data_IF_828238307588
#
_entry.id   IF_828238307588
#
_cell.length_a   1.000
_cell.length_b   1.000
_cell.length_c   1.000
_cell.angle_alpha   90.00
_cell.angle_beta   90.00
_cell.angle_gamma   90.00
#
_symmetry.space_group_name_H-M   'P 1'
#
loop_
_entity.id
_entity.type
_entity.pdbx_description
1 polymer ?
#
# COMPACT_ATOMS: atom_id res chain seq x y z
N UNK A 1 -33.28 -30.42 28.25
CA UNK A 1 -32.99 -30.95 27.11
C UNK A 1 -33.18 -30.85 25.82
N UNK A 2 -34.86 -30.28 26.32
CA UNK A 2 -35.40 -29.38 24.67
C UNK A 2 -34.12 -27.72 23.92
N UNK A 3 -33.63 -28.01 24.68
CA UNK A 3 -32.83 -26.77 24.50
C UNK A 3 -31.58 -27.26 23.51
N UNK A 4 -30.87 -28.25 23.95
CA UNK A 4 -29.88 -29.19 23.31
C UNK A 4 -29.80 -29.27 22.08
N UNK A 5 -31.16 -30.27 22.14
CA UNK A 5 -32.12 -30.31 20.75
C UNK A 5 -32.10 -29.21 19.60
N UNK A 6 -32.42 -27.94 19.86
CA UNK A 6 -32.73 -27.15 19.74
C UNK A 6 -31.44 -26.71 18.72
N UNK A 7 -30.33 -26.21 19.54
CA UNK A 7 -28.66 -26.11 19.30
C UNK A 7 -27.99 -27.57 18.77
N UNK A 8 -28.31 -28.45 18.78
CA UNK A 8 -28.18 -29.82 17.46
C UNK A 8 -28.40 -29.61 16.24
N UNK A 9 -30.02 -29.00 16.00
CA UNK A 9 -30.68 -28.92 14.69
C UNK A 9 -29.83 -27.26 13.87
N UNK A 10 -29.68 -26.45 14.78
CA UNK A 10 -28.83 -25.03 14.57
C UNK A 10 -27.81 -25.66 13.94
N UNK A 11 -26.81 -26.55 14.60
CA UNK A 11 -25.79 -26.69 13.87
C UNK A 11 -25.40 -27.44 12.79
N UNK A 12 -26.84 -28.50 12.61
CA UNK A 12 -26.64 -29.19 11.21
C UNK A 12 -26.96 -28.34 10.24
N UNK A 13 -28.00 -27.11 10.48
CA UNK A 13 -28.45 -26.07 9.44
C UNK A 13 -27.43 -25.25 9.06
N UNK A 14 -26.36 -25.38 9.86
CA UNK A 14 -25.00 -24.43 9.49
C UNK A 14 -24.29 -25.19 8.66
N UNK A 15 -24.08 -26.68 8.51
CA UNK A 15 -23.26 -27.02 7.52
C UNK A 15 -23.88 -26.99 5.92
N UNK A 16 -25.38 -26.98 5.90
CA UNK A 16 -25.53 -26.60 4.81
C UNK A 16 -26.12 -24.95 4.32
N UNK A 17 -25.73 -24.33 5.13
CA UNK A 17 -25.39 -22.64 4.81
C UNK A 17 -23.88 -22.61 3.94
N UNK A 18 -24.38 -21.57 2.52
CA UNK A 18 -23.17 -20.84 2.15
C UNK A 18 -21.93 -20.29 3.20
N UNK A 19 -20.99 -20.23 2.50
CA UNK A 19 -19.64 -19.84 3.61
C UNK A 19 -20.07 -18.34 3.58
N UNK A 20 -20.03 -17.36 4.51
CA UNK A 20 -20.01 -16.24 4.28
C UNK A 20 -18.76 -15.50 4.17
N UNK A 21 -17.50 -16.47 3.77
CA UNK A 21 -16.03 -16.02 3.61
C UNK A 21 -15.83 -16.15 1.95
N UNK A 22 -14.68 -15.22 1.61
CA UNK A 22 -14.19 -15.28 0.25
C UNK A 22 -13.13 -16.19 0.09
N UNK A 23 -13.32 -17.14 -1.12
CA UNK A 23 -12.05 -18.33 -0.61
C UNK A 23 -10.81 -17.39 -1.57
N UNK A 24 -10.38 -16.95 -0.79
CA UNK A 24 -9.35 -16.50 -1.50
C UNK A 24 -7.92 -17.91 -1.88
N UNK A 25 -7.29 -17.72 -2.81
CA UNK A 25 -7.20 -16.59 -3.71
C UNK A 25 -8.23 -16.48 -5.42
N UNK A 26 -9.23 -17.38 -5.07
CA UNK A 26 -10.04 -17.82 -6.29
C UNK A 26 -10.70 -16.72 -6.47
N UNK A 27 -10.93 -15.91 -5.11
CA UNK A 27 -12.05 -14.73 -5.27
C UNK A 27 -11.16 -13.69 -4.67
N UNK A 28 -11.89 -12.53 -4.93
CA UNK A 28 -11.27 -11.52 -4.64
C UNK A 28 -11.97 -10.32 -3.83
N UNK A 29 -11.83 -9.68 -2.35
CA UNK A 29 -12.86 -8.91 -1.79
C UNK A 29 -12.78 -7.57 -3.00
N UNK A 30 -14.00 -6.95 -3.37
CA UNK A 30 -13.76 -5.32 -3.65
C UNK A 30 -13.11 -4.33 -2.90
N UNK A 31 -11.82 -3.78 -2.93
CA UNK A 31 -11.78 -2.75 -1.95
C UNK A 31 -12.12 -1.56 -1.98
N UNK A 32 -12.98 -1.16 -0.78
CA UNK A 32 -13.28 -0.21 -0.50
C UNK A 32 -12.24 1.11 -1.00
N UNK A 33 -12.91 2.93 -1.50
CA UNK A 33 -12.37 3.53 -2.04
C UNK A 33 -11.32 4.19 -1.04
N UNK A 34 -11.94 4.00 0.11
CA UNK A 34 -11.02 4.71 1.59
C UNK A 34 -10.08 3.89 2.47
N UNK A 35 -9.78 2.62 1.38
CA UNK A 35 -8.52 2.00 2.05
C UNK A 35 -7.15 2.05 1.49
N UNK A 36 -6.50 2.01 2.33
CA UNK A 36 -4.51 2.57 2.47
C UNK A 36 -4.43 1.49 2.22
N UNK A 37 -3.58 0.85 1.12
CA UNK A 37 -2.51 0.17 1.08
C UNK A 37 -1.10 0.82 0.73
N UNK A 38 -0.40 0.29 -0.29
CA UNK A 38 0.97 0.63 -0.59
C UNK A 38 1.56 2.15 -0.89
N UNK A 39 1.59 3.15 -0.19
CA UNK A 39 1.94 4.04 0.00
C UNK A 39 2.25 4.13 -1.95
N UNK A 40 2.28 5.14 -2.77
CA UNK A 40 3.14 5.15 -3.80
C UNK A 40 3.81 6.42 -4.53
N UNK A 41 4.69 6.64 -5.19
CA UNK A 41 5.26 8.27 -6.17
C UNK A 41 4.24 8.44 -7.25
N UNK A 42 3.72 10.23 -7.45
CA UNK A 42 2.78 10.13 -8.47
C UNK A 42 3.71 10.93 -9.50
N UNK A 43 3.71 10.57 -10.52
CA UNK A 43 4.12 11.33 -12.01
C UNK A 43 3.61 12.28 -12.14
N UNK A 44 4.60 13.14 -12.92
CA UNK A 44 3.95 14.38 -13.74
C UNK A 44 3.61 13.93 -15.03
N UNK A 45 2.45 14.40 -15.63
CA UNK A 45 1.75 13.28 -17.14
C UNK A 45 2.54 13.95 -17.75
N UNK A 46 2.98 15.68 -17.76
CA UNK A 46 3.81 16.23 -18.79
C UNK A 46 5.09 16.07 -18.65
N UNK A 47 5.63 16.12 -17.65
CA UNK A 47 7.53 15.91 -17.45
C UNK A 47 7.89 14.64 -17.54
N UNK A 48 6.83 13.49 -17.43
CA UNK A 48 6.94 12.01 -16.94
C UNK A 48 8.10 11.96 -15.73
N UNK A 49 8.10 13.02 -14.98
CA UNK A 49 9.11 13.00 -13.94
C UNK A 49 8.35 12.49 -12.60
N UNK A 50 8.94 12.43 -11.74
CA UNK A 50 8.33 12.50 -9.50
C UNK A 50 8.01 13.85 -9.79
N UNK A 51 6.77 14.37 -8.77
CA UNK A 51 6.32 15.34 -8.40
C UNK A 51 7.06 15.77 -7.40
N UNK A 52 7.49 14.81 -6.47
CA UNK A 52 8.24 14.45 -5.35
C UNK A 52 9.68 15.73 -5.79
N UNK A 53 9.44 16.76 -4.59
CA UNK A 53 11.30 17.79 -4.38
C UNK A 53 11.57 17.33 -3.52
N UNK A 54 11.57 16.27 -2.77
CA UNK A 54 12.45 15.35 -1.90
C UNK A 54 12.56 16.11 -0.72
N UNK A 55 11.37 17.11 0.02
CA UNK A 55 11.69 18.06 1.18
C UNK A 55 12.19 17.00 2.16
N UNK A 56 11.80 15.62 2.41
CA UNK A 56 11.67 14.91 3.91
C UNK A 56 10.17 14.99 4.44
N UNK A 57 9.71 15.88 4.67
CA UNK A 57 8.60 15.86 5.23
C UNK A 57 8.10 14.78 5.91
N UNK A 58 7.31 14.10 4.78
CA UNK A 58 6.97 12.69 5.10
C UNK A 58 7.67 11.39 5.78
N UNK A 59 9.15 11.55 5.80
CA UNK A 59 10.40 11.31 6.50
C UNK A 59 9.98 11.48 8.24
N UNK A 60 10.01 12.53 8.49
CA UNK A 60 9.73 13.36 9.77
C UNK A 60 8.53 12.98 9.98
N UNK A 61 7.31 12.90 9.37
CA UNK A 61 6.20 12.55 10.08
C UNK A 61 5.93 11.03 10.20
N UNK A 62 6.91 10.07 9.63
CA UNK A 62 6.28 8.71 9.76
C UNK A 62 6.60 8.07 10.85
N UNK A 63 5.83 7.72 12.21
CA UNK A 63 5.87 7.34 13.23
C UNK A 63 6.99 5.66 13.43
N UNK A 64 7.04 5.29 12.36
CA UNK A 64 8.15 4.07 12.29
C UNK A 64 9.27 4.38 11.65
N UNK A 65 9.72 5.48 11.08
CA UNK A 65 11.11 5.51 10.44
C UNK A 65 11.30 4.92 9.24
N UNK A 66 10.08 4.50 8.44
CA UNK A 66 10.37 3.50 7.48
C UNK A 66 10.51 4.15 5.74
N UNK A 67 10.66 5.70 5.88
CA UNK A 67 11.08 6.47 4.95
C UNK A 67 12.68 6.72 5.02
N UNK A 68 12.78 6.71 3.65
CA UNK A 68 14.35 7.11 3.96
C UNK A 68 14.64 8.01 2.42
N UNK A 69 15.05 8.94 1.82
CA UNK A 69 15.11 9.83 1.17
C UNK A 69 16.49 10.43 1.04
N UNK A 70 16.91 10.43 -0.54
CA UNK A 70 18.61 11.03 -1.06
C UNK A 70 18.37 12.13 -1.96
N UNK A 71 19.05 13.30 -1.97
CA UNK A 71 18.63 14.09 -2.61
C UNK A 71 20.11 14.19 -3.55
N UNK A 72 19.93 14.48 -4.55
CA UNK A 72 20.84 15.06 -5.50
C UNK A 72 21.00 16.00 -6.29
N UNK A 73 21.93 17.06 -5.82
CA UNK A 73 22.01 18.38 -6.47
C UNK A 73 22.18 18.51 -8.04
N UNK A 74 21.15 19.16 -8.91
CA UNK A 74 21.41 19.08 -10.22
C UNK A 74 22.29 20.45 -10.63
N UNK A 75 22.85 20.11 -11.64
CA UNK A 75 24.12 21.30 -12.22
C UNK A 75 23.54 22.53 -11.93
N UNK A 76 22.07 22.68 -12.13
CA UNK A 76 21.35 24.05 -12.15
C UNK A 76 20.91 24.67 -10.34
N UNK A 77 21.92 23.65 -9.46
CA UNK A 77 22.25 23.76 -8.34
C UNK A 77 20.66 23.70 -7.54
N UNK A 78 19.63 22.99 -8.06
CA UNK A 78 18.34 22.33 -7.48
C UNK A 78 18.14 21.25 -6.67
N UNK A 79 18.05 21.36 -5.69
CA UNK A 79 17.92 19.73 -5.48
C UNK A 79 16.47 19.13 -5.69
N UNK A 80 17.11 17.66 -6.22
CA UNK A 80 16.10 16.95 -6.47
C UNK A 80 15.82 15.41 -6.02
N UNK A 81 15.05 14.93 -6.30
CA UNK A 81 14.90 13.31 -5.26
C UNK A 81 15.68 12.35 -6.53
N UNK A 82 16.70 11.67 -5.44
CA UNK A 82 17.38 10.80 -6.20
C UNK A 82 17.10 9.05 -6.01
N UNK A 83 17.37 9.08 -4.38
CA UNK A 83 16.61 8.17 -4.21
C UNK A 83 15.48 8.20 -3.33
N UNK A 84 14.52 7.20 -3.10
CA UNK A 84 13.86 7.45 -2.30
C UNK A 84 13.25 5.81 -1.95
N UNK A 85 13.43 5.19 -0.56
CA UNK A 85 13.36 3.89 0.22
C UNK A 85 12.01 3.90 1.10
N UNK A 86 11.43 2.42 1.22
CA UNK A 86 10.40 2.67 1.96
C UNK A 86 10.29 1.29 2.43
N UNK A 87 10.29 0.98 3.61
CA UNK A 87 10.85 -0.22 4.27
C UNK A 87 9.28 -0.86 4.74
N UNK A 88 8.42 -1.44 3.40
CA UNK A 88 7.02 -2.44 3.84
C UNK A 88 7.17 -2.72 5.14
N UNK A 89 7.97 -3.56 5.49
CA UNK A 89 7.82 -4.69 6.88
C UNK A 89 8.00 -3.85 8.10
N UNK A 90 8.32 -2.48 8.51
CA UNK A 90 8.10 -1.36 9.50
C UNK A 90 7.15 -0.67 9.49
N UNK A 91 6.08 -0.76 8.04
CA UNK A 91 5.21 0.40 7.39
C UNK A 91 4.15 -0.03 8.06
N UNK A 92 3.00 0.74 9.04
CA UNK A 92 2.16 0.74 9.26
C UNK A 92 0.81 1.56 8.43
N UNK A 93 0.58 1.96 7.52
CA UNK A 93 -0.35 2.48 6.45
C UNK A 93 -1.41 2.93 6.70
N UNK A 94 -0.42 3.62 7.61
CA UNK A 94 -1.18 5.05 8.14
C UNK A 94 -1.98 6.29 7.43
N UNK A 95 -0.64 6.37 6.69
CA UNK A 95 -0.99 7.37 5.64
C UNK A 95 -0.80 9.05 5.58
N UNK A 96 -0.22 9.19 7.07
CA UNK A 96 0.67 10.33 7.61
C UNK A 96 1.75 11.23 5.95
N UNK A 97 2.29 10.30 6.21
CA UNK A 97 2.84 10.79 4.90
C UNK A 97 2.19 11.65 3.91
N UNK A 98 0.82 10.91 3.07
CA UNK A 98 0.05 11.75 2.27
C UNK A 98 -0.38 12.77 2.39
N UNK A 99 -0.61 12.86 3.88
CA UNK A 99 -1.17 14.09 5.06
C UNK A 99 -0.28 15.36 4.58
N UNK A 100 0.81 15.25 5.13
CA UNK A 100 2.25 16.05 5.25
C UNK A 100 2.50 16.42 3.94
N UNK A 101 2.17 15.84 2.62
CA UNK A 101 2.74 15.96 1.82
C UNK A 101 2.15 17.41 0.81
N UNK A 102 3.09 18.78 0.58
CA UNK A 102 2.97 19.83 0.19
C UNK A 102 2.27 19.42 -1.05
N UNK A 103 3.69 18.70 -2.01
CA UNK A 103 3.17 18.98 -3.09
C UNK A 103 2.14 18.10 -3.63
N UNK A 104 1.74 16.98 -3.19
CA UNK A 104 0.52 15.81 -2.82
C UNK A 104 1.20 14.61 -3.94
N UNK A 105 2.97 14.55 -3.94
CA UNK A 105 3.82 13.83 -4.32
C UNK A 105 3.45 12.21 -3.86
N UNK A 106 2.86 11.91 -2.69
CA UNK A 106 2.82 10.75 -2.06
C UNK A 106 0.92 10.16 -1.87
N UNK A 107 0.97 9.18 -2.46
CA UNK A 107 -0.69 8.91 -2.27
C UNK A 107 -0.37 6.99 -2.02
N UNK A 108 -1.96 6.93 -1.53
CA UNK A 108 -2.25 5.29 -1.04
C UNK A 108 -2.67 4.52 -2.36
N UNK A 109 -2.13 3.71 -2.82
CA UNK A 109 -2.43 2.65 -3.51
C UNK A 109 -3.46 1.77 -3.10
N UNK A 110 -4.28 0.95 -4.03
CA UNK A 110 -5.22 -0.28 -2.95
C UNK A 110 -4.25 -1.60 -2.86
N UNK A 111 -2.93 -1.70 -3.38
CA UNK A 111 -1.93 -2.56 -3.76
C UNK A 111 -2.19 -2.83 -1.89
N UNK A 112 -2.52 -4.20 -1.30
CA UNK A 112 -2.52 -4.58 -0.41
C UNK A 112 -1.26 -6.45 -0.30
N UNK A 113 -1.14 -6.67 -1.45
CA UNK A 113 -0.72 -7.83 -1.22
C UNK A 113 1.00 -8.21 -1.62
N UNK A 114 1.59 -8.18 -0.50
CA UNK A 114 2.70 -7.62 -0.38
C UNK A 114 3.75 -8.94 0.49
N UNK A 115 2.91 -10.22 0.00
CA UNK A 115 3.67 -11.27 0.66
C UNK A 115 5.20 -11.68 -0.21
N UNK A 116 6.40 -11.62 0.47
CA UNK A 116 7.48 -11.61 -0.16
C UNK A 116 8.13 -13.05 1.05
N UNK A 117 9.05 -13.91 0.93
CA UNK A 117 9.12 -14.96 1.89
C UNK A 117 11.21 -14.23 2.16
N UNK A 118 11.44 -12.91 1.53
CA UNK A 118 12.45 -11.89 2.07
C UNK A 118 12.23 -10.99 2.36
N UNK A 119 12.60 -10.57 3.88
CA UNK A 119 12.22 -9.31 4.40
C UNK A 119 13.01 -7.93 3.55
N UNK A 120 14.45 -8.13 2.61
CA UNK A 120 14.99 -7.61 2.21
C UNK A 120 14.22 -6.84 0.76
N UNK A 121 13.26 -8.10 0.21
CA UNK A 121 12.65 -7.62 -0.86
C UNK A 121 11.02 -6.76 -0.82
N UNK A 122 10.76 -6.49 0.91
CA UNK A 122 9.88 -5.53 1.51
C UNK A 122 10.72 -4.25 1.68
N UNK A 123 11.41 -4.02 1.28
CA UNK A 123 12.36 -2.51 1.04
C UNK A 123 12.00 -2.07 -0.14
N UNK A 124 11.25 -1.28 -0.50
CA UNK A 124 10.51 -0.83 -2.54
C UNK A 124 11.37 0.30 -2.48
N UNK A 125 12.24 0.51 -3.88
CA UNK A 125 12.61 1.40 -4.16
C UNK A 125 11.69 2.97 -5.00
N UNK A 126 12.56 4.08 -5.06
CA UNK A 126 11.50 4.63 -5.98
C UNK A 126 11.02 4.02 -7.55
N UNK A 127 12.12 3.47 -8.21
CA UNK A 127 11.44 2.82 -9.21
C UNK A 127 10.10 1.90 -9.48
N UNK A 128 10.12 1.33 -8.41
CA UNK A 128 8.46 0.75 -7.79
C UNK A 128 7.48 1.19 -7.02
N UNK A 129 8.24 2.31 -6.39
CA UNK A 129 6.76 3.36 -6.16
C UNK A 129 6.45 4.24 -7.01
N UNK A 130 7.10 4.37 -8.31
CA UNK A 130 6.93 5.02 -9.54
C UNK A 130 5.93 4.21 -10.34
N UNK A 131 5.37 3.14 -10.44
CA UNK A 131 4.60 2.70 -11.24
C UNK A 131 3.31 3.33 -10.72
N UNK A 132 2.58 3.36 -11.70
CA UNK A 132 0.92 3.77 -11.82
C UNK A 132 0.24 2.38 -10.98
N UNK A 133 -0.18 2.72 -9.89
CA UNK A 133 -1.21 1.80 -9.28
C UNK A 133 -1.85 1.26 -10.14
N UNK A 134 -1.32 0.12 -11.38
CA UNK A 134 -1.69 -0.12 -12.79
C UNK A 134 -3.61 -0.57 -11.85
N UNK A 135 -4.37 -0.22 -12.97
CA UNK A 135 -5.58 -1.20 -12.82
C UNK A 135 -5.47 -2.62 -12.36
N UNK A 136 -6.46 -2.68 -11.50
CA UNK A 136 -6.27 -3.60 -10.41
C UNK A 136 -6.12 -5.38 -11.14
N UNK A 137 -5.80 -4.92 -12.41
CA UNK A 137 -5.59 -6.09 -13.47
C UNK A 137 -4.36 -6.43 -13.38
N UNK A 138 -3.25 -5.47 -13.53
CA UNK A 138 -1.82 -5.90 -13.67
C UNK A 138 -1.56 -6.62 -12.60
N UNK A 139 -1.94 -6.77 -11.89
CA UNK A 139 -1.05 -7.54 -9.97
C UNK A 139 -1.18 -9.13 -10.23
N UNK A 140 -2.25 -9.66 -11.63
CA UNK A 140 -2.51 -11.04 -11.14
C UNK A 140 -1.87 -11.96 -12.40
N UNK A 141 -1.38 -11.47 -12.98
CA UNK A 141 -0.81 -12.44 -14.24
C UNK A 141 0.50 -12.69 -13.08
#
# INVERSE_FOLDING_TARGET
>A
MLQILKIFFIGLGNIFRKPGTVVYPREKIIIPEKSRGVPHLKLDLDSLDVICNGCGDCRQACPEDCIDIKKKVKEDGKEVLDQFFLDLGRCIFCGKCVEVCEPGAIDMSYRYQLADPRRKNLVIEKADLIRPAGTLRDFWK
#
